data_IF_327065432237
#
_entry.id   IF_327065432237
#
_cell.length_a   1.000
_cell.length_b   1.000
_cell.length_c   1.000
_cell.angle_alpha   90.00
_cell.angle_beta   90.00
_cell.angle_gamma   90.00
#
_symmetry.space_group_name_H-M   'P 1'
#
loop_
_entity.id
_entity.type
_entity.pdbx_description
1 polymer ?
#
# COMPACT_ATOMS: atom_id res chain seq x y z
N UNK A 1 9.66 3.41 -17.20
CA UNK A 1 8.50 3.43 -16.43
C UNK A 1 8.54 2.38 -15.24
N UNK A 2 8.36 2.78 -14.03
CA UNK A 2 8.85 1.67 -13.02
C UNK A 2 6.59 1.40 -13.21
N UNK A 3 6.62 0.00 -12.63
CA UNK A 3 5.34 -0.21 -12.17
C UNK A 3 5.55 -0.18 -10.81
N UNK A 4 4.77 1.19 -10.47
CA UNK A 4 4.56 1.52 -8.74
C UNK A 4 3.44 1.00 -8.20
N UNK A 5 3.15 0.73 -7.28
CA UNK A 5 2.25 -0.30 -6.50
C UNK A 5 1.82 0.63 -5.72
N UNK A 6 0.48 0.68 -5.43
CA UNK A 6 -0.35 1.39 -4.16
C UNK A 6 -0.87 0.23 -3.19
N UNK A 7 -1.03 0.98 -2.17
CA UNK A 7 -2.10 -0.03 -0.93
C UNK A 7 -2.55 1.25 -0.60
N UNK A 8 -4.16 1.00 -0.47
CA UNK A 8 -5.29 1.16 -0.08
C UNK A 8 -5.56 0.90 1.61
N UNK A 9 -5.30 0.97 3.05
CA UNK A 9 -5.78 0.44 4.10
C UNK A 9 -6.60 1.19 4.64
N UNK A 10 -7.88 0.56 4.56
CA UNK A 10 -9.27 0.89 5.66
C UNK A 10 -9.45 0.19 7.00
N UNK A 11 -9.25 0.65 8.38
CA UNK A 11 -9.29 0.03 9.46
C UNK A 11 -10.63 0.15 9.77
N UNK A 12 -11.29 -1.08 10.67
CA UNK A 12 -12.66 -0.44 10.86
C UNK A 12 -12.72 0.15 12.17
N UNK A 13 -11.83 0.68 12.78
CA UNK A 13 -12.14 1.77 13.62
C UNK A 13 -11.63 3.40 13.34
N UNK A 14 -10.31 3.19 12.64
CA UNK A 14 -9.80 4.69 12.47
C UNK A 14 -9.71 4.65 11.40
N UNK A 15 -10.75 4.21 10.09
CA UNK A 15 -11.37 4.81 8.79
C UNK A 15 -9.99 4.94 7.88
N UNK A 16 -10.39 5.36 6.87
CA UNK A 16 -9.18 5.47 6.25
C UNK A 16 -7.33 5.73 6.69
N UNK A 17 -6.65 5.02 7.29
CA UNK A 17 -5.58 4.49 7.10
C UNK A 17 -4.55 5.37 6.42
N UNK A 18 -4.78 5.07 5.24
CA UNK A 18 -3.90 5.40 4.04
C UNK A 18 -4.11 6.84 3.66
N UNK A 19 -4.99 7.81 4.38
CA UNK A 19 -5.35 9.16 3.74
C UNK A 19 -4.19 10.06 4.09
N UNK A 20 -4.45 10.81 3.06
CA UNK A 20 -2.94 11.88 2.94
C UNK A 20 -1.23 10.98 3.11
N UNK A 21 -1.46 9.54 3.19
CA UNK A 21 -0.09 9.31 2.76
C UNK A 21 0.88 9.26 1.71
N UNK A 22 0.59 9.81 0.98
CA UNK A 22 0.90 10.10 -0.61
C UNK A 22 1.20 11.79 -1.10
N UNK A 23 0.91 12.74 -0.29
CA UNK A 23 1.20 13.67 0.21
C UNK A 23 2.56 14.62 0.53
N UNK A 24 2.47 15.79 -0.32
CA UNK A 24 3.51 16.39 0.53
C UNK A 24 4.23 16.67 1.70
N UNK A 25 3.17 16.77 2.50
CA UNK A 25 3.60 16.76 4.25
C UNK A 25 4.05 15.36 4.34
N UNK A 26 3.49 14.09 3.95
CA UNK A 26 3.64 13.22 4.23
C UNK A 26 5.14 12.70 3.29
N UNK A 27 5.46 12.57 2.23
CA UNK A 27 6.57 11.60 1.75
C UNK A 27 7.25 13.15 0.61
N UNK A 28 7.20 14.08 0.72
CA UNK A 28 8.02 15.51 0.35
C UNK A 28 7.60 15.08 -1.35
N UNK A 29 8.69 15.43 -1.78
CA UNK A 29 9.01 15.25 -3.11
C UNK A 29 8.91 13.97 -3.63
N UNK A 30 8.35 13.29 -3.21
CA UNK A 30 7.92 11.76 -3.77
C UNK A 30 6.45 11.58 -3.34
N UNK A 31 5.96 12.42 -3.26
CA UNK A 31 4.26 12.12 -3.23
C UNK A 31 3.98 12.26 -4.71
N UNK A 32 2.84 11.37 -5.05
CA UNK A 32 2.13 11.88 -6.12
C UNK A 32 0.47 11.72 -6.76
N UNK A 33 0.57 12.58 -7.45
CA UNK A 33 -0.54 13.16 -7.34
C UNK A 33 -1.58 12.20 -8.38
N UNK A 34 -2.81 12.06 -7.91
CA UNK A 34 -3.77 11.26 -8.19
C UNK A 34 -3.40 9.98 -6.89
N UNK A 35 -2.61 9.60 -6.18
CA UNK A 35 -2.32 8.99 -5.39
C UNK A 35 -2.58 9.07 -3.42
N UNK A 36 -2.93 10.58 -3.54
CA UNK A 36 -2.74 11.00 -2.17
C UNK A 36 -3.15 10.36 -0.68
N UNK A 37 -4.17 9.26 -1.14
CA UNK A 37 -4.68 8.51 0.15
C UNK A 37 -4.42 6.98 -0.23
N UNK A 38 -3.35 6.59 -1.35
CA UNK A 38 -2.69 5.53 -0.89
C UNK A 38 -1.06 5.47 -0.55
N UNK A 39 -0.83 4.52 0.19
CA UNK A 39 0.61 4.53 0.54
C UNK A 39 1.35 3.99 -1.09
N UNK A 40 2.43 4.38 -1.06
CA UNK A 40 3.39 4.39 -2.33
C UNK A 40 4.11 2.87 -1.73
N UNK A 41 4.16 1.60 -2.49
CA UNK A 41 4.83 0.56 -2.16
C UNK A 41 6.19 0.23 -2.83
N UNK A 42 6.91 -0.05 -2.24
CA UNK A 42 8.66 0.35 -2.89
C UNK A 42 8.85 -1.11 -3.53
N UNK A 43 8.71 -2.35 -2.47
CA UNK A 43 8.63 -3.81 -2.82
C UNK A 43 7.63 -4.47 -2.43
N UNK A 44 7.14 -5.38 -3.03
CA UNK A 44 5.82 -6.47 -2.23
C UNK A 44 6.47 -7.58 -2.13
N UNK A 45 6.62 -8.74 -1.23
CA UNK A 45 7.10 -10.52 -0.93
C UNK A 45 6.23 -11.02 -0.30
N UNK A 46 5.48 -11.65 -1.20
CA UNK A 46 4.12 -12.81 -0.33
C UNK A 46 4.41 -13.66 -0.82
N UNK A 47 4.08 -14.30 0.23
CA UNK A 47 4.33 -16.35 0.18
C UNK A 47 2.57 -16.79 0.61
N UNK A 48 1.93 -17.83 -0.60
CA UNK A 48 1.02 -18.60 -0.20
C UNK A 48 1.36 -19.69 -0.39
N UNK A 49 1.01 -20.51 0.92
CA UNK A 49 1.06 -22.08 1.04
C UNK A 49 -0.35 -22.52 1.32
N UNK A 50 -0.19 -23.85 0.74
CA UNK A 50 -1.16 -24.52 0.94
C UNK A 50 -0.70 -25.81 1.84
N UNK A 51 -1.54 -26.58 2.68
CA UNK A 51 -0.99 -27.63 3.23
C UNK A 51 -1.62 -28.93 2.57
N UNK A 52 -0.91 -29.61 2.05
CA UNK A 52 -1.19 -30.73 1.25
C UNK A 52 -1.48 -32.30 1.77
N UNK A 53 -2.14 -32.71 2.28
CA UNK A 53 -2.86 -33.80 2.85
C UNK A 53 -2.57 -35.34 1.80
N UNK A 54 -1.15 -34.97 2.36
CA UNK A 54 -0.85 -36.73 1.95
C UNK A 54 -1.54 -38.03 2.23
N UNK A 55 -2.57 -38.56 1.54
CA UNK A 55 -3.40 -39.75 1.78
C UNK A 55 -2.59 -40.87 1.13
#
# INVERSE_FOLDING_TARGET
>A
MANLIYASIKGKKQGLISAGCSTYVSTGNRFQAGHEDQIMVLSLETEISRLRHLG
#
